data_IF_933172718767
#
_entry.id   IF_933172718767
#
_cell.length_a   1.000
_cell.length_b   1.000
_cell.length_c   1.000
_cell.angle_alpha   90.00
_cell.angle_beta   90.00
_cell.angle_gamma   90.00
#
_symmetry.space_group_name_H-M   'P 1'
#
loop_
_entity.id
_entity.type
_entity.pdbx_description
1 polymer ?
#
# COMPACT_ATOMS: atom_id res chain seq x y z
N UNK A 1 -28.74 -74.59 77.28
CA UNK A 1 -28.75 -73.73 76.25
C UNK A 1 -29.96 -72.02 76.07
N UNK A 2 -29.18 -71.03 76.37
CA UNK A 2 -29.44 -70.05 75.31
C UNK A 2 -28.65 -69.29 75.58
N UNK A 3 -28.05 -68.44 74.62
CA UNK A 3 -26.85 -67.61 74.50
C UNK A 3 -27.63 -66.19 74.80
N UNK A 4 -26.56 -65.12 75.28
CA UNK A 4 -26.39 -64.52 74.47
C UNK A 4 -27.22 -62.71 73.87
N UNK A 5 -27.98 -61.83 74.06
CA UNK A 5 -26.50 -60.96 73.96
C UNK A 5 -26.77 -59.39 74.35
N UNK A 6 -25.83 -58.93 74.73
CA UNK A 6 -25.94 -57.82 75.48
C UNK A 6 -25.87 -56.31 74.25
N UNK A 7 -26.72 -55.48 74.10
CA UNK A 7 -26.68 -54.97 72.74
C UNK A 7 -26.13 -53.53 73.02
N UNK A 8 -24.68 -53.65 72.78
CA UNK A 8 -23.57 -52.33 72.86
C UNK A 8 -24.26 -51.17 71.95
N UNK A 9 -24.78 -50.14 72.52
CA UNK A 9 -24.86 -49.10 71.24
C UNK A 9 -23.65 -48.56 71.09
N UNK A 10 -23.48 -49.32 69.49
CA UNK A 10 -21.98 -48.19 69.42
C UNK A 10 -22.55 -46.91 69.04
N UNK A 11 -21.94 -45.68 69.37
CA UNK A 11 -22.11 -44.19 68.94
C UNK A 11 -20.96 -44.63 67.75
N UNK A 12 -21.40 -44.63 66.66
CA UNK A 12 -20.59 -44.09 65.20
C UNK A 12 -21.04 -43.00 65.17
N UNK A 13 -19.82 -41.80 65.28
CA UNK A 13 -19.73 -40.73 64.86
C UNK A 13 -19.68 -41.02 63.47
N UNK A 14 -20.57 -40.32 62.41
CA UNK A 14 -20.24 -40.30 60.95
C UNK A 14 -20.73 -38.86 60.70
N UNK A 15 -19.49 -38.14 60.64
CA UNK A 15 -19.09 -36.43 60.02
C UNK A 15 -19.83 -36.56 58.65
N UNK A 16 -21.37 -35.96 58.76
CA UNK A 16 -21.60 -35.63 57.29
C UNK A 16 -21.09 -34.05 57.19
N UNK A 17 -20.64 -34.21 55.68
CA UNK A 17 -20.39 -32.70 55.30
C UNK A 17 -21.28 -32.56 54.11
N UNK A 18 -22.40 -30.95 54.44
CA UNK A 18 -22.83 -30.77 53.53
C UNK A 18 -22.97 -29.63 53.32
N UNK A 19 -22.74 -29.29 51.99
CA UNK A 19 -22.71 -27.97 50.98
C UNK A 19 -24.06 -27.59 51.65
N UNK A 20 -24.21 -25.90 51.63
CA UNK A 20 -24.98 -24.74 52.33
C UNK A 20 -26.10 -24.50 50.35
N UNK A 21 -26.79 -25.01 50.48
CA UNK A 21 -27.40 -24.44 49.26
C UNK A 21 -28.67 -23.55 49.86
N UNK A 22 -28.71 -21.78 49.74
CA UNK A 22 -29.94 -20.60 49.86
C UNK A 22 -30.69 -20.62 48.62
N UNK A 23 -32.01 -21.31 48.92
CA UNK A 23 -33.30 -20.94 47.95
C UNK A 23 -32.38 -22.45 46.39
N UNK A 24 -32.05 -23.59 47.13
CA UNK A 24 -31.72 -24.44 45.93
C UNK A 24 -31.63 -25.92 46.79
N UNK A 25 -32.24 -26.51 46.51
CA UNK A 25 -32.04 -28.34 47.15
C UNK A 25 -31.03 -29.55 46.76
N UNK A 26 -30.39 -28.85 45.57
CA UNK A 26 -29.56 -29.28 44.71
C UNK A 26 -28.03 -28.34 44.86
N UNK A 27 -27.65 -27.95 45.70
CA UNK A 27 -26.44 -27.41 45.72
C UNK A 27 -25.04 -28.07 44.56
N UNK A 28 -24.44 -27.19 43.95
CA UNK A 28 -23.54 -27.71 42.94
C UNK A 28 -22.30 -28.09 43.76
N UNK A 29 -21.86 -29.37 43.47
CA UNK A 29 -21.05 -30.37 43.99
C UNK A 29 -20.01 -29.35 44.16
N UNK A 30 -19.47 -28.52 43.20
CA UNK A 30 -18.11 -27.31 43.58
C UNK A 30 -18.01 -26.45 44.57
N UNK A 31 -19.16 -26.70 45.25
CA UNK A 31 -19.54 -24.98 46.05
C UNK A 31 -19.83 -25.29 47.17
N UNK A 32 -19.02 -25.09 48.22
CA UNK A 32 -19.71 -25.08 49.69
C UNK A 32 -20.37 -24.26 49.93
N UNK A 33 -20.99 -23.15 49.29
CA UNK A 33 -21.90 -22.54 49.75
C UNK A 33 -22.01 -21.77 48.36
N UNK A 34 -23.80 -22.10 48.09
CA UNK A 34 -24.42 -21.97 46.80
C UNK A 34 -25.79 -21.12 47.11
N UNK A 35 -26.07 -19.72 46.52
CA UNK A 35 -26.86 -18.86 46.71
C UNK A 35 -27.75 -18.78 45.23
N UNK A 36 -28.34 -19.24 45.28
CA UNK A 36 -29.58 -18.98 43.88
C UNK A 36 -30.52 -18.17 43.97
N UNK A 37 -30.38 -16.98 43.10
CA UNK A 37 -31.48 -15.92 43.61
C UNK A 37 -32.80 -16.25 42.80
N UNK A 38 -33.48 -15.95 43.44
CA UNK A 38 -35.08 -16.23 42.90
C UNK A 38 -35.23 -14.96 43.16
N UNK A 39 -35.81 -14.28 41.68
CA UNK A 39 -36.27 -12.82 41.59
C UNK A 39 -34.84 -11.78 41.05
N UNK A 40 -35.17 -10.28 41.26
CA UNK A 40 -34.24 -9.38 41.71
C UNK A 40 -33.75 -8.86 42.85
N UNK A 41 -33.34 -10.12 43.61
CA UNK A 41 -32.37 -9.87 44.83
C UNK A 41 -31.11 -10.25 44.49
N UNK A 42 -30.04 -9.67 45.28
CA UNK A 42 -28.58 -9.90 45.46
C UNK A 42 -28.08 -10.19 46.44
N UNK A 43 -26.94 -10.47 47.01
CA UNK A 43 -26.31 -10.78 48.35
C UNK A 43 -25.38 -9.47 49.30
N UNK A 44 -26.13 -8.95 49.99
CA UNK A 44 -25.14 -8.28 51.02
C UNK A 44 -24.32 -8.76 51.59
N UNK A 45 -22.82 -8.21 51.21
CA UNK A 45 -22.05 -9.37 52.65
C UNK A 45 -21.43 -8.11 53.89
N UNK A 46 -21.05 -8.48 54.51
CA UNK A 46 -20.57 -7.40 55.71
C UNK A 46 -20.18 -6.24 55.33
N UNK A 47 -20.51 -5.25 55.77
CA UNK A 47 -20.67 -3.87 55.75
C UNK A 47 -19.26 -3.28 56.62
N UNK A 48 -18.62 -2.96 56.30
CA UNK A 48 -17.18 -2.79 57.42
C UNK A 48 -16.35 -1.23 57.31
N UNK A 49 -16.09 -0.47 58.37
CA UNK A 49 -15.92 0.65 58.28
C UNK A 49 -14.14 0.96 58.59
N UNK A 50 -13.59 0.69 57.38
CA UNK A 50 -12.14 0.70 57.69
C UNK A 50 -11.48 1.33 57.95
N UNK A 51 -10.41 1.94 58.70
CA UNK A 51 -9.46 2.93 59.14
C UNK A 51 -8.39 3.13 58.07
N UNK A 52 -8.19 2.00 56.70
CA UNK A 52 -6.91 1.95 55.87
C UNK A 52 -6.77 0.84 55.53
N UNK A 53 -6.06 0.63 54.13
CA UNK A 53 -6.02 -0.83 53.48
C UNK A 53 -5.43 -1.90 54.43
N UNK A 54 -4.35 -1.59 55.83
CA UNK A 54 -3.27 -2.22 56.28
C UNK A 54 -4.68 -2.31 57.81
N UNK A 55 -5.89 -1.73 57.90
CA UNK A 55 -6.37 -2.00 58.87
C UNK A 55 -6.71 -3.51 59.65
N UNK A 56 -6.44 -4.14 60.42
CA UNK A 56 -6.02 -5.61 60.87
C UNK A 56 -7.11 -5.62 62.50
N UNK A 57 -7.49 -4.35 62.79
CA UNK A 57 -7.86 -4.10 64.26
C UNK A 57 -9.28 -4.12 64.25
N UNK A 58 -9.49 -3.32 63.01
CA UNK A 58 -11.35 -3.46 62.94
C UNK A 58 -12.11 -5.29 62.79
N UNK A 59 -10.69 -5.53 62.15
CA UNK A 59 -11.33 -7.32 61.62
C UNK A 59 -9.70 -7.92 61.95
N UNK A 60 -9.98 -8.63 63.62
CA UNK A 60 -8.16 -9.02 64.09
C UNK A 60 -8.11 -10.20 62.97
N UNK A 61 -6.85 -10.08 62.76
CA UNK A 61 -6.65 -11.52 61.89
C UNK A 61 -7.62 -12.16 60.65
N UNK A 62 -7.45 -11.33 59.82
CA UNK A 62 -8.09 -11.66 58.98
C UNK A 62 -7.83 -12.67 57.82
N UNK A 63 -9.14 -13.19 57.72
CA UNK A 63 -8.65 -14.53 56.76
C UNK A 63 -7.88 -14.09 55.74
N UNK A 64 -7.59 -15.05 54.72
CA UNK A 64 -7.06 -15.06 53.14
C UNK A 64 -8.19 -14.80 52.50
N UNK A 65 -8.59 -13.92 51.48
CA UNK A 65 -9.95 -13.89 50.50
C UNK A 65 -11.20 -13.28 51.57
N UNK A 66 -11.03 -13.12 52.92
CA UNK A 66 -11.93 -12.47 53.51
C UNK A 66 -12.84 -11.27 52.81
N UNK A 67 -13.74 -12.05 52.58
CA UNK A 67 -14.59 -10.19 51.04
C UNK A 67 -15.55 -9.61 52.64
N UNK A 68 -15.62 -8.10 52.06
CA UNK A 68 -16.33 -7.61 52.82
C UNK A 68 -16.54 -5.82 51.94
N UNK A 69 -17.87 -5.17 52.55
CA UNK A 69 -17.82 -3.74 51.80
C UNK A 69 -16.79 -3.09 52.77
N UNK A 70 -16.41 -2.46 52.03
CA UNK A 70 -15.74 -1.01 53.13
C UNK A 70 -17.01 0.21 52.58
N UNK A 71 -17.16 1.13 53.98
CA UNK A 71 -17.74 1.48 54.04
C UNK A 71 -17.15 3.41 53.98
N UNK A 72 -16.19 3.18 54.56
CA UNK A 72 -15.43 4.59 55.07
C UNK A 72 -14.72 5.35 53.81
N UNK A 73 -14.34 6.08 53.53
CA UNK A 73 -13.44 7.23 53.37
C UNK A 73 -12.14 7.25 53.81
N UNK A 74 -11.17 6.89 54.28
CA UNK A 74 -10.33 7.18 55.33
C UNK A 74 -9.09 6.65 54.71
N UNK A 75 -8.10 7.51 54.64
CA UNK A 75 -6.81 6.80 53.81
C UNK A 75 -6.64 6.72 52.25
N UNK A 76 -6.11 5.61 52.27
CA UNK A 76 -6.20 4.73 50.99
C UNK A 76 -7.09 3.73 50.73
N UNK A 77 -8.00 3.98 51.54
CA UNK A 77 -9.69 3.18 51.03
C UNK A 77 -10.67 3.81 51.02
N UNK A 78 -11.77 3.64 49.64
CA UNK A 78 -13.23 4.30 49.62
C UNK A 78 -14.01 2.97 50.03
N UNK A 79 -15.07 3.39 49.47
CA UNK A 79 -16.54 2.59 49.81
C UNK A 79 -15.88 1.68 48.74
N UNK A 80 -16.26 0.72 48.74
CA UNK A 80 -16.50 -0.39 47.40
C UNK A 80 -16.06 -2.09 48.03
N UNK A 81 -16.55 -2.51 47.51
CA UNK A 81 -16.15 -4.19 47.62
C UNK A 81 -14.25 -4.21 47.96
N UNK A 82 -13.58 -4.78 49.26
CA UNK A 82 -12.03 -5.67 49.63
C UNK A 82 -12.61 -7.00 49.38
N UNK A 83 -11.21 -7.49 49.54
CA UNK A 83 -10.87 -8.91 50.47
C UNK A 83 -9.79 -8.61 50.85
N UNK A 84 -10.01 -9.24 51.98
CA UNK A 84 -8.23 -9.16 52.76
C UNK A 84 -7.04 -10.24 51.62
N UNK A 85 -6.15 -9.75 51.20
CA UNK A 85 -4.79 -10.38 50.84
C UNK A 85 -3.85 -10.97 51.58
N UNK A 86 -3.93 -12.16 52.12
CA UNK A 86 -2.48 -12.47 53.04
C UNK A 86 -1.05 -11.73 51.73
N UNK A 87 -0.71 -12.05 50.98
CA UNK A 87 0.19 -11.98 49.52
C UNK A 87 0.59 -10.50 49.42
N UNK A 88 -0.55 -9.44 49.84
CA UNK A 88 -0.07 -8.03 49.65
C UNK A 88 -0.33 -7.95 51.52
N UNK A 89 -0.66 -8.41 52.15
CA UNK A 89 -0.44 -7.87 53.50
C UNK A 89 -1.69 -6.31 53.93
N UNK A 90 -2.97 -6.94 53.23
CA UNK A 90 -3.57 -5.76 53.13
C UNK A 90 -5.02 -5.94 52.71
N UNK A 91 -5.89 -5.10 52.76
CA UNK A 91 -7.21 -4.76 52.00
C UNK A 91 -7.12 -4.66 50.70
N UNK A 92 -7.17 -5.55 49.56
CA UNK A 92 -7.32 -4.90 48.28
C UNK A 92 -8.96 -4.57 48.03
N UNK A 93 -8.96 -4.07 47.18
CA UNK A 93 -10.65 -3.37 46.54
C UNK A 93 -10.47 -4.70 45.17
N UNK A 94 -11.56 -5.07 45.09
CA UNK A 94 -12.07 -6.19 44.32
C UNK A 94 -12.25 -5.51 42.81
N UNK A 95 -12.54 -4.26 42.29
CA UNK A 95 -12.52 -3.51 41.45
C UNK A 95 -12.80 -2.12 41.54
N UNK A 96 -12.38 -1.21 40.79
CA UNK A 96 -12.43 0.53 41.09
C UNK A 96 -13.35 0.81 39.88
N UNK A 97 -14.72 0.68 41.00
CA UNK A 97 -15.80 1.32 39.58
C UNK A 97 -15.98 2.39 39.30
N UNK A 98 -14.83 3.28 39.49
CA UNK A 98 -15.27 4.42 39.09
C UNK A 98 -13.80 4.90 38.07
N UNK A 99 -13.12 3.61 37.62
CA UNK A 99 -12.04 3.73 36.88
C UNK A 99 -13.22 3.18 35.64
N UNK A 100 -13.56 3.03 34.29
CA UNK A 100 -14.00 2.52 33.05
C UNK A 100 -12.44 1.95 32.86
N UNK A 101 -12.99 0.53 32.54
CA UNK A 101 -12.43 -0.19 31.82
C UNK A 101 -11.71 0.72 30.21
N UNK A 102 -10.46 1.35 30.37
CA UNK A 102 -10.21 2.41 29.63
C UNK A 102 -9.81 0.80 28.34
N UNK A 103 -10.36 1.40 27.51
CA UNK A 103 -10.24 0.76 25.85
C UNK A 103 -9.11 1.16 25.69
N UNK A 104 -7.96 0.09 25.53
CA UNK A 104 -6.26 0.26 25.69
C UNK A 104 -6.02 0.16 24.43
N UNK A 105 -6.66 -0.04 23.49
CA UNK A 105 -6.64 -0.63 22.38
C UNK A 105 -7.69 -0.13 21.18
N UNK A 106 -7.63 -0.35 19.76
CA UNK A 106 -8.65 -0.18 18.76
C UNK A 106 -9.47 -1.74 18.90
N UNK A 107 -10.55 -1.71 18.53
CA UNK A 107 -11.63 -2.70 18.58
C UNK A 107 -11.49 -3.29 17.35
N UNK A 108 -11.87 -4.60 17.31
CA UNK A 108 -11.56 -5.23 16.01
C UNK A 108 -13.06 -5.27 15.35
N UNK A 109 -14.33 -4.45 15.79
CA UNK A 109 -15.55 -3.68 15.34
C UNK A 109 -15.81 -2.68 15.23
N UNK A 110 -14.52 -1.91 15.73
CA UNK A 110 -14.66 -0.16 15.84
C UNK A 110 -14.81 -0.05 17.15
N UNK A 111 -14.53 1.30 17.29
CA UNK A 111 -14.77 2.45 18.47
C UNK A 111 -15.92 3.26 18.12
N UNK A 112 -16.86 3.00 19.52
CA UNK A 112 -18.07 4.56 18.94
C UNK A 112 -17.12 5.71 19.45
N UNK A 113 -17.73 6.77 19.67
CA UNK A 113 -17.68 7.85 20.68
C UNK A 113 -16.38 8.41 20.48
N UNK A 114 -15.41 8.25 19.07
CA UNK A 114 -13.95 8.95 18.88
C UNK A 114 -14.25 10.85 18.39
N UNK A 115 -13.41 11.20 19.65
CA UNK A 115 -12.77 12.84 19.36
C UNK A 115 -11.46 13.21 18.45
N UNK A 116 -11.71 13.62 17.27
CA UNK A 116 -10.86 14.28 16.73
C UNK A 116 -9.84 14.50 17.37
N UNK A 117 -8.58 14.73 16.96
CA UNK A 117 -7.43 14.97 18.07
C UNK A 117 -6.97 14.08 19.30
N UNK A 118 -8.24 13.33 19.45
CA UNK A 118 -7.88 12.59 21.04
C UNK A 118 -7.60 11.29 20.62
N UNK A 119 -8.14 10.63 19.95
CA UNK A 119 -7.91 9.60 19.08
C UNK A 119 -7.23 9.18 18.23
N UNK A 120 -6.08 8.01 17.99
CA UNK A 120 -5.68 7.46 17.05
C UNK A 120 -5.50 6.33 17.44
N UNK A 121 -4.75 5.73 16.03
CA UNK A 121 -3.94 4.36 15.79
C UNK A 121 -2.99 5.15 15.45
N UNK A 122 -1.79 4.36 16.92
CA UNK A 122 -0.02 5.32 16.65
C UNK A 122 0.45 5.38 17.75
N UNK A 123 1.55 6.31 18.17
CA UNK A 123 2.43 6.32 18.87
C UNK A 123 2.13 7.80 19.76
N UNK A 124 2.09 8.13 20.50
CA UNK A 124 2.44 9.71 21.32
C UNK A 124 3.69 10.08 21.58
N UNK A 125 4.71 9.32 20.64
CA UNK A 125 6.35 9.40 20.90
C UNK A 125 6.85 9.35 19.88
N UNK A 126 8.30 9.55 19.43
CA UNK A 126 8.67 9.48 18.14
C UNK A 126 9.49 7.99 18.04
N UNK A 127 8.06 7.31 17.91
CA UNK A 127 8.46 5.65 17.49
C UNK A 127 7.64 5.65 16.58
N UNK A 128 7.84 5.02 15.48
CA UNK A 128 7.29 4.27 14.31
C UNK A 128 6.10 3.85 14.42
N UNK A 129 5.53 3.56 13.96
CA UNK A 129 3.91 2.78 13.44
C UNK A 129 4.37 1.45 12.67
N UNK A 130 4.66 0.33 13.53
CA UNK A 130 4.12 -1.13 12.63
C UNK A 130 3.46 -1.63 12.11
N UNK A 131 2.72 -2.20 11.13
CA UNK A 131 2.05 -3.25 11.19
C UNK A 131 2.52 -4.60 10.94
N UNK A 132 1.74 -5.32 11.39
CA UNK A 132 2.26 -7.18 10.81
C UNK A 132 1.27 -7.80 10.42
N UNK A 133 1.60 -9.03 9.64
CA UNK A 133 0.88 -10.29 9.42
C UNK A 133 1.37 -11.49 9.81
N UNK A 134 0.71 -12.03 10.72
CA UNK A 134 1.71 -13.69 10.91
C UNK A 134 3.24 -13.11 11.75
N UNK A 135 3.08 -12.54 12.31
CA UNK A 135 4.26 -11.70 12.90
C UNK A 135 5.68 -10.95 11.88
N UNK A 136 5.33 -10.91 10.86
CA UNK A 136 6.01 -10.15 9.62
C UNK A 136 5.76 -8.97 9.39
N UNK A 137 6.45 -8.24 9.11
CA UNK A 137 6.39 -6.54 9.04
C UNK A 137 5.57 -6.19 7.56
N UNK A 138 4.62 -5.57 7.53
CA UNK A 138 3.45 -5.38 6.29
C UNK A 138 3.55 -4.23 6.28
N UNK A 139 3.75 -3.49 6.70
CA UNK A 139 3.21 -1.88 6.70
C UNK A 139 4.46 -1.04 8.04
N UNK A 140 5.35 0.15 7.61
CA UNK A 140 5.90 0.79 8.55
C UNK A 140 5.68 2.46 7.95
N UNK A 141 4.82 3.16 9.29
CA UNK A 141 5.00 4.48 9.26
C UNK A 141 5.91 5.12 9.86
N UNK A 142 7.18 5.78 9.32
CA UNK A 142 7.91 6.43 9.82
C UNK A 142 8.17 7.98 9.33
N UNK A 143 8.95 8.38 10.02
CA UNK A 143 9.09 10.02 10.08
C UNK A 143 8.96 10.61 8.97
N UNK A 144 9.40 9.60 7.52
CA UNK A 144 9.78 9.92 6.28
C UNK A 144 9.26 9.35 4.90
N UNK A 145 9.08 7.88 5.45
CA UNK A 145 9.04 7.01 4.27
C UNK A 145 7.26 6.65 4.77
N UNK A 146 6.50 6.13 3.94
CA UNK A 146 5.16 5.45 3.76
C UNK A 146 5.20 3.91 3.17
N UNK A 147 5.53 2.75 4.48
CA UNK A 147 5.30 1.78 3.93
C UNK A 147 4.35 0.83 4.22
N UNK A 148 3.31 0.36 3.16
CA UNK A 148 1.98 -0.44 3.38
C UNK A 148 2.47 -2.19 2.31
N UNK A 149 2.99 -2.82 3.02
CA UNK A 149 3.24 -4.02 2.36
C UNK A 149 4.25 -4.97 2.64
N UNK A 150 4.33 -6.17 1.90
CA UNK A 150 5.10 -6.91 2.67
C UNK A 150 6.80 -6.77 1.74
N UNK A 151 7.75 -7.16 2.51
CA UNK A 151 8.82 -7.14 1.86
C UNK A 151 9.16 -5.68 0.90
N UNK A 152 8.77 -4.33 1.03
CA UNK A 152 9.02 -3.42 0.85
C UNK A 152 9.59 -2.31 1.88
N UNK A 153 11.19 -1.92 1.31
CA UNK A 153 12.08 -0.98 1.83
C UNK A 153 12.35 -1.67 2.50
N UNK A 154 13.15 -2.88 2.47
CA UNK A 154 13.68 -3.50 3.80
C UNK A 154 15.01 -3.44 4.01
N UNK A 155 15.74 -2.97 2.84
CA UNK A 155 17.39 -2.39 2.98
C UNK A 155 17.37 -1.26 2.67
N UNK A 156 16.57 -0.31 3.24
CA UNK A 156 16.60 0.78 3.43
C UNK A 156 17.67 1.36 4.19
N UNK A 157 18.41 2.58 4.32
CA UNK A 157 18.97 2.69 5.38
C UNK A 157 19.17 4.22 5.77
N UNK A 158 19.45 5.30 4.46
CA UNK A 158 19.19 6.52 4.83
C UNK A 158 18.20 7.31 3.74
N UNK A 159 17.58 6.39 2.42
CA UNK A 159 16.60 6.90 1.71
C UNK A 159 15.04 7.39 2.80
N UNK A 160 15.09 9.27 1.99
CA UNK A 160 13.55 9.77 2.67
C UNK A 160 12.76 9.90 1.85
N UNK A 161 11.15 10.06 2.31
CA UNK A 161 10.07 10.27 1.53
C UNK A 161 9.87 9.19 0.21
N UNK A 162 9.65 8.12 0.70
CA UNK A 162 9.65 7.11 -0.12
C UNK A 162 7.79 6.88 0.27
N UNK A 163 7.30 6.36 -0.86
CA UNK A 163 6.18 5.31 -0.54
C UNK A 163 6.04 4.10 -1.21
N UNK A 164 6.03 3.29 -0.52
CA UNK A 164 6.15 1.87 -0.90
C UNK A 164 4.57 1.26 -0.47
N UNK A 165 3.71 0.59 -1.49
CA UNK A 165 2.29 0.34 -1.12
C UNK A 165 2.54 -1.06 -2.56
N UNK A 166 2.11 -1.74 -1.22
CA UNK A 166 2.15 -3.51 -2.05
C UNK A 166 3.51 -4.16 -1.84
N UNK A 167 3.72 -5.82 -2.81
CA UNK A 167 4.71 -6.20 -2.51
C UNK A 167 5.72 -6.46 -3.01
N UNK A 168 7.32 -6.33 -2.55
CA UNK A 168 8.52 -6.26 -2.96
C UNK A 168 9.07 -5.36 -3.38
N UNK A 169 8.40 -4.08 -2.95
CA UNK A 169 8.60 -2.80 -3.94
C UNK A 169 10.19 -1.80 -3.02
N UNK A 170 10.92 -1.38 -4.13
CA UNK A 170 11.65 -0.47 -3.65
C UNK A 170 13.02 -1.52 -2.32
N UNK A 171 12.74 -3.04 -2.36
CA UNK A 171 13.56 -4.09 -1.91
C UNK A 171 15.00 -3.69 -1.82
N UNK A 172 15.51 -3.12 -2.71
CA UNK A 172 16.62 -3.19 -2.77
C UNK A 172 17.40 -1.47 -2.41
N UNK A 173 16.38 -0.75 -1.99
CA UNK A 173 16.62 0.75 -1.71
C UNK A 173 17.78 1.02 -0.75
N UNK A 174 18.84 1.21 -0.69
CA UNK A 174 19.91 1.75 0.23
C UNK A 174 19.53 3.12 0.78
N UNK A 175 19.71 4.00 -0.29
CA UNK A 175 19.48 5.58 0.18
C UNK A 175 18.73 6.61 -0.88
N UNK A 176 18.23 5.56 -1.94
CA UNK A 176 17.77 6.58 -2.88
C UNK A 176 16.33 7.29 -1.92
N UNK A 177 16.02 8.36 -2.71
CA UNK A 177 15.20 9.42 -1.72
C UNK A 177 13.68 9.61 -2.67
N UNK A 178 12.86 10.23 -2.11
CA UNK A 178 11.66 10.62 -2.91
C UNK A 178 10.98 9.24 -4.12
N UNK A 179 10.86 8.45 -4.00
CA UNK A 179 10.47 7.38 -4.97
C UNK A 179 8.82 6.85 -4.13
N UNK A 180 8.13 6.94 -5.28
CA UNK A 180 7.03 6.44 -5.47
C UNK A 180 6.43 5.27 -6.11
N UNK A 181 6.37 4.12 -5.12
CA UNK A 181 6.37 2.44 -5.59
C UNK A 181 4.88 1.75 -5.28
N UNK A 182 4.31 1.78 -6.22
CA UNK A 182 2.33 1.38 -5.86
C UNK A 182 2.53 0.11 -6.52
N UNK A 183 2.28 -0.93 -6.03
CA UNK A 183 1.96 -2.71 -7.24
C UNK A 183 2.52 -2.84 -6.76
N UNK A 184 3.43 -4.18 -7.14
CA UNK A 184 4.21 -5.33 -6.78
C UNK A 184 5.68 -5.42 -7.98
N UNK A 185 6.56 -5.81 -7.48
CA UNK A 185 7.74 -5.58 -7.73
C UNK A 185 8.24 -4.00 -8.02
N UNK A 186 7.79 -3.18 -8.09
CA UNK A 186 7.83 -1.91 -8.31
C UNK A 186 9.25 -0.96 -7.96
N UNK A 187 10.07 -0.60 -8.83
CA UNK A 187 11.32 -0.40 -8.55
C UNK A 187 12.13 -1.20 -7.62
N UNK A 188 11.68 -2.40 -7.99
CA UNK A 188 12.85 -3.67 -7.02
C UNK A 188 14.23 -3.50 -6.95
N UNK A 189 14.70 -3.10 -7.79
CA UNK A 189 16.82 -2.96 -8.20
C UNK A 189 17.24 -1.92 -7.70
N UNK A 190 16.37 -0.38 -7.07
CA UNK A 190 16.43 0.57 -6.80
C UNK A 190 17.68 0.43 -5.56
N UNK A 191 19.04 1.12 -5.75
CA UNK A 191 20.15 1.15 -5.02
C UNK A 191 19.75 3.00 -4.27
N UNK A 192 20.07 3.38 -5.20
CA UNK A 192 20.39 5.40 -4.92
C UNK A 192 19.44 6.13 -5.78
N UNK A 193 18.82 5.67 -6.70
CA UNK A 193 18.18 6.65 -7.44
C UNK A 193 17.09 6.74 -7.17
N UNK A 194 16.62 8.21 -7.14
CA UNK A 194 15.99 9.13 -6.37
C UNK A 194 14.80 10.11 -7.53
N UNK A 195 13.43 10.53 -6.88
CA UNK A 195 12.11 10.93 -7.55
C UNK A 195 11.81 10.06 -8.74
N UNK A 196 11.78 8.84 -8.72
CA UNK A 196 11.11 7.74 -9.14
C UNK A 196 9.59 7.78 -9.08
N UNK A 197 8.67 7.52 -9.81
CA UNK A 197 7.20 7.52 -9.78
C UNK A 197 7.13 5.98 -10.41
N UNK A 198 6.60 4.63 -9.83
CA UNK A 198 6.08 3.63 -10.41
C UNK A 198 4.88 3.20 -10.09
N UNK A 199 4.10 3.00 -10.85
CA UNK A 199 2.84 1.99 -10.50
C UNK A 199 2.50 0.86 -11.32
N UNK A 200 2.11 -0.19 -10.50
CA UNK A 200 1.70 -1.28 -11.48
C UNK A 200 2.78 -2.68 -10.97
N UNK A 201 2.59 -3.50 -12.37
CA UNK A 201 3.44 -4.76 -11.87
C UNK A 201 5.25 -4.57 -12.63
N UNK A 202 5.88 -4.88 -11.69
CA UNK A 202 7.58 -4.29 -12.59
C UNK A 202 7.65 -3.09 -13.20
N UNK A 203 7.10 -2.13 -12.80
CA UNK A 203 7.29 -0.46 -13.46
C UNK A 203 8.45 -0.16 -12.62
N UNK A 204 9.61 0.02 -13.78
CA UNK A 204 11.35 0.51 -13.27
C UNK A 204 11.64 -0.63 -12.68
N UNK A 205 11.34 -1.86 -12.63
CA UNK A 205 11.87 -2.86 -12.06
C UNK A 205 13.70 -3.13 -12.06
N UNK A 206 14.31 -2.90 -12.93
CA UNK A 206 15.52 -2.84 -13.07
C UNK A 206 16.18 -1.60 -12.72
N UNK A 207 15.95 -0.79 -12.62
CA UNK A 207 16.41 0.89 -11.96
C UNK A 207 17.13 0.26 -11.35
N UNK A 208 18.26 1.20 -11.23
CA UNK A 208 19.57 1.12 -10.23
C UNK A 208 19.66 2.21 -9.33
N UNK A 209 20.36 3.15 -10.23
CA UNK A 209 20.65 4.50 -9.91
C UNK A 209 20.01 6.25 -10.52
N UNK A 210 19.00 5.60 -11.73
CA UNK A 210 18.54 6.33 -12.50
C UNK A 210 17.09 7.37 -11.88
N UNK A 211 17.31 8.61 -12.13
CA UNK A 211 16.34 9.78 -11.87
C UNK A 211 15.17 10.44 -12.13
N UNK A 212 14.34 10.81 -11.38
CA UNK A 212 12.90 11.25 -12.56
C UNK A 212 12.32 10.76 -13.37
N UNK A 213 12.22 9.47 -13.34
CA UNK A 213 11.27 8.70 -13.91
C UNK A 213 10.06 8.39 -13.78
N UNK A 214 9.07 8.35 -14.78
CA UNK A 214 7.28 8.11 -14.65
C UNK A 214 7.25 6.46 -15.13
N UNK A 215 6.75 5.47 -14.67
CA UNK A 215 6.44 4.42 -15.24
C UNK A 215 5.15 3.85 -14.52
N UNK A 216 4.15 4.22 -15.43
CA UNK A 216 2.93 3.96 -15.22
C UNK A 216 2.40 2.33 -16.30
N UNK A 217 2.35 1.26 -15.68
CA UNK A 217 1.86 -0.04 -16.47
C UNK A 217 2.88 -1.06 -16.09
N UNK A 218 1.99 -2.05 -16.85
CA UNK A 218 2.88 -3.97 -16.32
C UNK A 218 3.86 -3.54 -16.97
N UNK A 219 5.36 -4.10 -16.67
CA UNK A 219 6.53 -3.35 -17.40
C UNK A 219 6.76 -2.20 -17.91
N UNK A 220 6.02 -1.18 -17.61
CA UNK A 220 6.44 -0.13 -17.90
C UNK A 220 7.76 0.15 -17.42
N UNK A 221 8.75 0.75 -18.45
CA UNK A 221 10.16 1.04 -18.67
C UNK A 221 10.65 0.24 -17.26
N UNK A 222 10.80 -1.28 -17.92
CA UNK A 222 10.88 -2.38 -16.96
C UNK A 222 12.78 -2.53 -17.22
N UNK A 223 13.63 -2.32 -18.42
CA UNK A 223 14.70 -2.71 -18.31
C UNK A 223 16.07 -1.39 -17.98
N UNK A 224 15.47 0.12 -17.69
CA UNK A 224 15.68 0.69 -17.39
C UNK A 224 16.95 1.02 -16.16
N UNK A 225 18.37 1.26 -16.16
CA UNK A 225 19.36 1.26 -14.78
C UNK A 225 19.82 2.58 -14.66
N UNK A 226 19.85 3.08 -15.09
CA UNK A 226 20.36 4.28 -14.54
C UNK A 226 19.91 5.75 -15.45
N UNK A 227 18.68 5.95 -16.30
CA UNK A 227 18.30 6.89 -17.14
C UNK A 227 17.47 7.71 -16.23
N UNK A 228 16.94 8.62 -17.13
CA UNK A 228 16.83 10.28 -16.24
C UNK A 228 15.49 10.55 -17.43
N UNK A 229 14.51 11.06 -16.59
CA UNK A 229 13.54 12.09 -17.48
C UNK A 229 12.69 11.40 -18.12
N UNK A 230 12.23 10.07 -17.98
CA UNK A 230 11.84 9.45 -18.96
C UNK A 230 10.14 9.23 -18.19
N UNK A 231 9.23 9.79 -19.27
CA UNK A 231 7.87 9.30 -18.42
C UNK A 231 7.19 7.71 -19.60
N UNK A 232 6.84 7.12 -19.14
CA UNK A 232 5.99 5.80 -19.27
C UNK A 232 4.91 5.53 -19.03
N UNK A 233 3.68 5.46 -19.93
CA UNK A 233 2.39 5.17 -19.07
C UNK A 233 1.76 4.20 -20.27
N UNK A 234 2.08 2.94 -19.83
CA UNK A 234 0.98 1.99 -20.85
C UNK A 234 1.68 0.61 -20.56
N UNK A 235 1.42 -0.73 -20.71
CA UNK A 235 1.52 -1.74 -20.70
C UNK A 235 2.88 -2.11 -21.36
N UNK A 236 4.25 -2.45 -21.25
CA UNK A 236 5.32 -3.10 -22.01
C UNK A 236 5.89 -1.32 -22.94
N UNK A 237 5.41 -0.67 -22.49
CA UNK A 237 6.00 1.22 -22.99
C UNK A 237 7.08 0.96 -22.68
N UNK A 238 8.23 1.54 -23.36
CA UNK A 238 9.91 1.87 -23.12
C UNK A 238 10.38 0.36 -22.49
N UNK A 239 10.25 -0.43 -22.71
CA UNK A 239 10.39 -1.61 -22.08
C UNK A 239 11.23 -2.23 -21.63
N UNK A 240 12.31 -2.42 -23.05
CA UNK A 240 13.59 -2.71 -23.54
C UNK A 240 15.08 -1.65 -23.26
N UNK A 241 14.55 -0.43 -22.86
CA UNK A 241 15.38 1.51 -22.98
C UNK A 241 16.41 0.48 -21.35
N UNK A 242 17.53 0.51 -22.11
CA UNK A 242 18.70 0.33 -21.32
C UNK A 242 19.94 2.09 -20.68
N UNK A 243 19.29 2.96 -21.68
CA UNK A 243 20.23 3.90 -21.83
C UNK A 243 19.54 4.90 -22.53
N UNK A 244 19.13 5.57 -21.76
CA UNK A 244 18.25 6.91 -22.75
C UNK A 244 17.64 7.84 -21.76
N UNK A 245 17.47 8.78 -22.29
CA UNK A 245 16.86 10.37 -21.27
C UNK A 245 15.62 11.23 -22.16
N UNK A 246 15.16 11.89 -21.06
CA UNK A 246 14.14 12.50 -21.87
C UNK A 246 13.09 12.05 -22.83
N UNK A 247 12.91 10.33 -22.32
CA UNK A 247 11.48 9.98 -23.68
C UNK A 247 10.65 9.77 -22.96
N UNK A 248 9.63 9.94 -23.73
CA UNK A 248 8.01 9.82 -23.80
C UNK A 248 7.92 8.73 -24.26
N UNK A 249 6.85 7.55 -23.72
CA UNK A 249 5.92 6.60 -23.94
C UNK A 249 4.86 6.17 -23.52
N UNK A 250 3.78 6.52 -24.20
CA UNK A 250 2.51 6.90 -23.83
C UNK A 250 1.35 6.14 -25.03
N UNK A 251 0.87 4.79 -24.40
CA UNK A 251 0.25 3.63 -25.46
C UNK A 251 0.67 1.92 -24.92
N UNK A 252 -0.01 1.45 -25.12
CA UNK A 252 0.91 -0.55 -25.14
C UNK A 252 1.87 -0.29 -25.87
N UNK A 253 3.21 -0.96 -25.75
CA UNK A 253 4.16 -1.12 -26.90
C UNK A 253 4.49 -0.23 -27.50
N UNK A 254 4.35 1.68 -26.68
CA UNK A 254 5.05 2.48 -27.48
C UNK A 254 6.70 2.62 -27.54
N UNK A 255 7.62 2.32 -27.98
CA UNK A 255 8.76 2.65 -27.85
C UNK A 255 9.68 0.96 -27.33
N UNK A 256 8.87 0.05 -27.52
CA UNK A 256 9.37 -1.16 -26.95
C UNK A 256 10.65 -1.80 -26.90
N UNK A 257 10.78 -1.75 -27.98
CA UNK A 257 12.34 -2.09 -28.12
C UNK A 257 13.55 -0.94 -28.13
N UNK A 258 13.53 0.17 -27.53
CA UNK A 258 14.23 0.89 -27.72
C UNK A 258 15.42 0.77 -27.08
N UNK A 259 16.34 0.13 -27.09
CA UNK A 259 18.19 -0.40 -25.84
C UNK A 259 18.16 1.12 -25.49
N UNK A 260 17.90 2.13 -26.15
CA UNK A 260 18.49 3.59 -25.85
C UNK A 260 18.29 4.80 -26.97
N UNK A 261 18.35 5.91 -26.37
CA UNK A 261 18.38 7.10 -26.98
C UNK A 261 17.70 8.06 -26.21
N UNK A 262 17.64 9.35 -27.04
CA UNK A 262 17.23 10.61 -26.31
C UNK A 262 16.22 11.59 -26.70
N UNK A 263 14.90 11.95 -25.88
CA UNK A 263 14.03 13.04 -26.38
C UNK A 263 13.14 12.06 -27.20
N UNK A 264 12.83 11.00 -27.02
CA UNK A 264 11.76 10.47 -27.78
C UNK A 264 10.74 11.20 -27.34
N UNK A 265 9.73 11.04 -28.86
CA UNK A 265 8.19 10.90 -28.03
C UNK A 265 7.30 10.19 -28.96
N UNK A 266 6.64 9.34 -28.25
CA UNK A 266 5.34 7.77 -28.61
C UNK A 266 4.42 8.18 -27.85
N UNK A 267 3.42 8.52 -28.88
CA UNK A 267 2.22 8.32 -28.09
C UNK A 267 1.08 7.63 -28.78
N UNK A 268 0.43 6.52 -28.54
CA UNK A 268 0.00 5.91 -29.18
C UNK A 268 0.30 4.40 -29.19
N UNK A 269 -1.03 3.23 -29.14
CA UNK A 269 -0.36 1.73 -29.14
C UNK A 269 0.68 1.70 -30.08
N UNK A 270 2.06 0.73 -29.64
CA UNK A 270 2.76 0.61 -30.92
C UNK A 270 3.64 1.79 -31.75
N UNK A 271 3.63 2.87 -31.08
CA UNK A 271 3.74 4.40 -31.75
C UNK A 271 5.73 3.96 -31.73
N UNK A 272 6.74 4.09 -32.58
CA UNK A 272 8.12 3.67 -32.63
C UNK A 272 8.20 2.06 -32.07
N UNK A 273 7.47 1.35 -32.57
CA UNK A 273 7.73 0.02 -31.89
C UNK A 273 8.92 -0.35 -31.74
N UNK A 274 9.54 -1.10 -32.68
CA UNK A 274 10.95 -1.78 -33.24
C UNK A 274 11.91 -0.98 -33.59
N UNK A 275 12.41 0.60 -32.72
CA UNK A 275 13.31 1.10 -32.94
C UNK A 275 14.27 0.10 -31.88
N UNK A 276 15.06 -0.51 -32.28
CA UNK A 276 16.11 -1.46 -32.29
C UNK A 276 17.61 -0.95 -31.71
N UNK A 277 17.83 -0.01 -32.46
CA UNK A 277 19.10 0.93 -32.01
C UNK A 277 19.20 1.78 -30.89
N UNK A 278 20.45 3.00 -31.45
CA UNK A 278 20.19 4.36 -30.61
C UNK A 278 19.40 5.19 -31.82
N UNK A 279 18.23 5.56 -30.91
CA UNK A 279 17.33 6.94 -31.68
C UNK A 279 17.03 8.32 -31.05
N UNK A 280 17.11 9.40 -31.81
CA UNK A 280 17.31 10.51 -31.08
C UNK A 280 16.07 11.42 -31.41
N UNK A 281 15.63 12.19 -30.71
CA UNK A 281 14.72 13.00 -31.37
C UNK A 281 13.50 13.07 -32.02
N UNK A 282 12.68 11.58 -32.02
CA UNK A 282 11.82 11.32 -32.66
C UNK A 282 10.48 11.39 -32.21
N UNK A 283 9.32 11.83 -32.73
CA UNK A 283 7.91 12.41 -32.12
C UNK A 283 7.17 11.90 -33.04
N UNK A 284 6.58 10.56 -32.52
CA UNK A 284 5.58 9.75 -33.35
C UNK A 284 4.13 9.87 -32.28
N UNK A 285 3.14 9.99 -32.82
CA UNK A 285 2.19 10.71 -32.89
C UNK A 285 0.78 9.82 -33.45
N UNK A 286 -0.11 8.56 -32.61
CA UNK A 286 -1.06 7.75 -33.17
C UNK A 286 -0.61 5.87 -33.31
N UNK A 287 -1.61 5.45 -33.01
CA UNK A 287 -1.52 3.84 -33.54
C UNK A 287 -0.24 3.14 -34.40
N UNK A 288 0.76 2.36 -34.03
CA UNK A 288 1.61 2.43 -34.80
C UNK A 288 2.15 2.80 -35.88
N UNK A 289 2.47 4.63 -35.12
CA UNK A 289 3.14 5.57 -35.79
C UNK A 289 4.61 5.15 -36.14
N UNK A 290 5.35 4.95 -37.08
CA UNK A 290 6.32 4.70 -37.06
C UNK A 290 6.87 3.40 -36.51
N UNK A 291 5.94 2.50 -36.36
CA UNK A 291 6.54 1.23 -35.77
C UNK A 291 7.01 0.03 -36.98
N UNK A 292 7.62 0.77 -37.82
CA UNK A 292 8.21 -0.48 -38.65
C UNK A 292 10.03 0.39 -38.87
N UNK A 293 10.27 1.89 -37.86
CA UNK A 293 11.38 2.09 -38.67
C UNK A 293 12.69 1.88 -37.04
N UNK A 294 13.60 1.78 -37.05
CA UNK A 294 14.70 0.91 -37.10
C UNK A 294 16.17 1.74 -36.41
N UNK A 295 16.66 2.98 -36.90
CA UNK A 295 17.73 3.60 -36.69
C UNK A 295 17.74 5.04 -36.97
N UNK A 296 15.79 5.25 -37.10
CA UNK A 296 15.67 6.86 -37.34
C UNK A 296 15.98 7.78 -36.59
N UNK A 297 15.98 9.08 -37.18
CA UNK A 297 16.68 9.63 -36.05
C UNK A 297 15.86 11.55 -36.68
N UNK A 298 15.27 12.63 -35.55
CA UNK A 298 14.73 13.82 -35.82
C UNK A 298 14.10 13.69 -36.67
N UNK A 299 12.56 12.40 -36.33
CA UNK A 299 11.48 12.48 -37.25
C UNK A 299 10.63 13.03 -36.42
N UNK A 300 9.60 13.35 -37.33
CA UNK A 300 7.93 13.89 -36.66
C UNK A 300 7.30 12.98 -37.42
N UNK A 301 6.51 12.19 -37.40
CA UNK A 301 5.50 11.30 -37.84
C UNK A 301 4.10 10.90 -37.27
N UNK A 302 2.99 11.97 -37.48
CA UNK A 302 1.76 11.61 -37.14
C UNK A 302 0.97 11.04 -37.85
N UNK A 303 0.06 9.98 -37.43
CA UNK A 303 -0.99 9.38 -37.85
C UNK A 303 -1.20 7.88 -37.62
N UNK A 304 -1.82 7.10 -38.37
CA UNK A 304 -2.05 5.67 -37.44
C UNK A 304 -1.43 4.72 -38.81
N UNK A 305 -1.19 3.73 -38.60
CA UNK A 305 -0.60 2.19 -39.55
C UNK A 305 0.07 2.45 -40.86
N UNK A 306 1.07 3.85 -39.93
CA UNK A 306 2.19 3.87 -41.14
C UNK A 306 2.91 2.82 -41.71
N UNK A 307 3.03 2.56 -42.85
CA UNK A 307 3.63 1.24 -43.30
C UNK A 307 4.82 2.05 -44.38
N UNK A 308 5.77 1.47 -44.75
CA UNK A 308 7.02 1.15 -45.67
C UNK A 308 7.37 2.80 -45.70
N UNK A 309 7.90 2.78 -44.48
CA UNK A 309 8.88 3.84 -44.17
C UNK A 309 10.45 3.08 -44.70
N UNK A 310 11.22 4.07 -44.84
CA UNK A 310 13.08 3.33 -44.68
C UNK A 310 12.94 3.16 -42.98
N UNK A 311 13.68 2.07 -43.12
CA UNK A 311 14.10 1.53 -41.50
C UNK A 311 14.88 2.97 -40.94
N UNK A 312 15.94 3.59 -41.53
CA UNK A 312 17.22 4.70 -41.39
C UNK A 312 16.55 5.92 -41.59
N UNK A 313 14.94 6.04 -41.41
CA UNK A 313 14.70 7.44 -42.24
C UNK A 313 14.79 8.55 -41.03
N UNK A 314 15.45 9.76 -41.76
CA UNK A 314 15.67 10.90 -40.40
C UNK A 314 15.30 11.95 -41.03
N UNK A 315 15.47 12.98 -40.29
CA UNK A 315 15.24 14.51 -40.76
C UNK A 315 13.68 14.67 -41.42
N UNK A 316 12.44 13.74 -41.44
CA UNK A 316 11.29 14.39 -42.08
C UNK A 316 10.57 14.47 -41.05
N UNK A 317 9.34 15.01 -41.57
CA UNK A 317 7.69 15.42 -41.37
C UNK A 317 7.23 14.72 -41.64
N UNK A 318 5.99 13.46 -41.57
CA UNK A 318 5.25 12.80 -42.15
C UNK A 318 4.01 13.11 -41.75
N UNK A 319 2.64 13.40 -42.30
CA UNK A 319 1.46 13.46 -41.90
C UNK A 319 0.57 12.10 -42.45
N UNK A 320 0.21 11.09 -41.36
CA UNK A 320 -0.44 10.28 -42.76
C UNK A 320 -2.12 10.25 -41.94
N UNK A 321 -3.00 9.85 -42.51
CA UNK A 321 -4.43 9.25 -42.22
C UNK A 321 -4.09 8.04 -41.79
N UNK A 322 -5.62 7.54 -40.88
CA UNK A 322 -5.56 6.53 -40.13
C UNK A 322 -5.42 4.70 -41.03
N UNK A 323 -5.13 5.06 -42.34
CA UNK A 323 -5.15 3.54 -43.54
C UNK A 323 -3.76 3.76 -43.70
N UNK A 324 -2.60 4.16 -43.35
CA UNK A 324 -1.56 4.45 -43.44
C UNK A 324 -1.32 4.88 -44.58
N UNK A 325 -1.78 5.85 -45.21
CA UNK A 325 -1.42 6.80 -46.76
C UNK A 325 -0.78 7.78 -45.66
N UNK A 326 0.29 8.32 -46.34
CA UNK A 326 1.11 9.49 -46.04
C UNK A 326 0.67 10.47 -46.95
N UNK A 327 -0.17 11.66 -46.34
CA UNK A 327 -0.94 13.09 -46.74
C UNK A 327 0.10 14.40 -46.83
N UNK A 328 1.28 14.60 -46.06
CA UNK A 328 2.31 15.30 -46.10
C UNK A 328 3.14 14.54 -45.93
N UNK A 329 4.65 15.04 -46.53
CA UNK A 329 5.39 14.45 -46.35
C UNK A 329 7.07 15.45 -46.78
N UNK A 330 7.49 16.27 -45.52
CA UNK A 330 8.15 17.15 -45.85
C UNK A 330 9.77 15.91 -45.68
N UNK A 331 10.78 16.07 -46.78
CA UNK A 331 12.04 15.20 -46.78
C UNK A 331 13.22 16.07 -45.87
N UNK A 332 14.30 15.09 -45.70
CA UNK A 332 15.30 15.87 -45.04
C UNK A 332 15.87 17.44 -45.64
N UNK A 333 15.82 17.54 -47.03
CA UNK A 333 15.95 18.62 -47.68
C UNK A 333 15.07 19.99 -46.96
N UNK A 334 13.73 19.50 -46.98
CA UNK A 334 12.73 20.49 -46.68
C UNK A 334 11.80 20.54 -47.62
N UNK A 335 11.92 19.81 -48.72
CA UNK A 335 10.85 19.52 -49.61
C UNK A 335 9.53 19.31 -49.66
N UNK A 336 8.45 20.08 -49.69
CA UNK A 336 6.91 19.60 -49.34
C UNK A 336 6.19 18.51 -50.21
N UNK A 337 5.98 17.54 -49.92
CA UNK A 337 5.53 16.54 -50.67
C UNK A 337 3.99 16.38 -50.31
N UNK A 338 2.82 17.14 -51.39
CA UNK A 338 1.37 16.56 -50.78
C UNK A 338 1.13 15.57 -52.03
N UNK A 339 0.52 14.40 -51.16
CA UNK A 339 0.35 13.60 -52.24
C UNK A 339 1.51 12.56 -53.10
N UNK A 340 2.52 13.28 -52.79
CA UNK A 340 3.65 12.46 -53.07
C UNK A 340 4.47 12.44 -51.98
N UNK A 341 5.55 10.77 -51.99
CA UNK A 341 6.28 10.55 -50.77
C UNK A 341 7.80 11.13 -51.37
N UNK A 342 8.23 11.68 -52.55
CA UNK A 342 9.35 11.92 -52.97
C UNK A 342 9.29 13.43 -53.75
N UNK A 343 9.23 13.90 -52.85
CA UNK A 343 9.07 15.68 -53.38
C UNK A 343 10.39 15.90 -55.04
N UNK A 344 10.04 16.23 -56.16
CA UNK A 344 11.02 16.74 -56.95
C UNK A 344 11.15 18.35 -56.63
N UNK A 345 10.37 19.11 -56.50
CA UNK A 345 11.23 20.50 -56.08
C UNK A 345 10.49 20.88 -54.57
N UNK A 346 10.77 22.16 -54.05
CA UNK A 346 10.45 22.52 -52.82
C UNK A 346 9.20 22.76 -52.54
N UNK A 347 8.31 22.89 -53.13
CA UNK A 347 6.44 22.30 -53.40
C UNK A 347 6.29 21.31 -54.55
N UNK A 348 5.72 20.31 -54.05
CA UNK A 348 5.56 19.34 -54.96
C UNK A 348 4.14 18.62 -54.65
N UNK A 349 3.06 19.42 -55.11
CA UNK A 349 1.52 18.46 -55.10
C UNK A 349 1.47 18.13 -55.82
N UNK A 350 0.57 16.75 -55.41
CA UNK A 350 0.23 15.60 -56.79
C UNK A 350 -1.17 15.53 -56.22
N UNK A 351 -2.20 14.89 -57.28
CA UNK A 351 -3.41 14.62 -56.65
C UNK A 351 -3.58 13.47 -56.57
N UNK A 352 -4.39 12.43 -56.14
CA UNK A 352 -4.55 10.99 -56.32
C UNK A 352 -5.18 10.76 -57.15
N UNK A 353 -6.02 11.59 -57.99
CA UNK A 353 -7.14 11.72 -58.99
C UNK A 353 -6.26 12.42 -60.32
N UNK A 354 -7.23 12.15 -61.38
CA UNK A 354 -6.03 12.61 -62.72
C UNK A 354 -6.82 13.89 -62.61
N UNK A 355 -7.14 14.82 -62.12
CA UNK A 355 -8.18 16.24 -62.30
C UNK A 355 -8.62 16.31 -61.18
N UNK A 356 -8.44 17.99 -61.20
CA UNK A 356 -8.97 19.26 -60.20
C UNK A 356 -10.60 18.97 -60.16
N UNK A 357 -11.23 19.05 -59.24
CA UNK A 357 -12.50 19.59 -58.90
C UNK A 357 -13.19 20.91 -59.89
N UNK A 358 -13.27 20.67 -61.00
CA UNK A 358 -13.68 22.00 -61.55
C UNK A 358 -12.74 22.39 -62.29
N UNK A 359 -12.30 21.67 -63.97
CA UNK A 359 -12.37 21.88 -65.14
C UNK A 359 -11.59 23.06 -65.72
N UNK A 360 -10.77 23.96 -64.73
CA UNK A 360 -9.86 25.06 -65.39
C UNK A 360 -8.38 24.51 -64.96
N UNK A 361 -7.39 24.26 -65.75
CA UNK A 361 -6.25 24.33 -65.88
C UNK A 361 -5.11 25.37 -66.25
N UNK A 362 -5.73 26.63 -65.25
CA UNK A 362 -5.06 27.45 -65.09
C UNK A 362 -3.97 28.15 -64.31
N UNK A 363 -4.61 27.29 -63.01
CA UNK A 363 -3.51 27.66 -61.15
C UNK A 363 -3.00 26.59 -60.71
N UNK A 364 -1.85 26.17 -61.39
CA UNK A 364 -0.45 25.65 -60.46
C UNK A 364 0.15 26.54 -60.65
N UNK A 365 0.51 26.96 -59.25
CA UNK A 365 1.81 27.29 -58.63
C UNK A 365 2.66 26.82 -58.99
N UNK A 366 3.18 27.55 -60.78
CA UNK A 366 4.93 26.85 -60.57
C UNK A 366 5.34 28.89 -60.79
N UNK A 367 6.04 28.70 -59.37
CA UNK A 367 6.71 29.98 -59.48
C UNK A 367 8.26 29.73 -60.06
N UNK A 368 8.38 30.61 -61.22
CA UNK A 368 9.30 31.00 -61.90
C UNK A 368 10.65 31.21 -60.64
N UNK A 369 11.75 31.40 -61.10
CA UNK A 369 13.50 31.35 -60.30
C UNK A 369 13.44 30.84 -58.89
#
# INVERSE_FOLDING_TARGET
MKKCTLLLFLFFETNFQAQVGINTTTPNPSSVLEIVGGGNKGLLIPRIALTGSSDTVTIPSPANSLMIYNTATVNDVQPGYYYWSITAGRWAKVLDDLKPIVMTGWSLTGNSGMVNGINFIGTSDNVDVIFKRNNIVSGVLNTTNTIFGVNSLTANTVGLNNTAVGTNNLISNTTGSMNTAIGSEVLSSNKTGIQNTGYGYRALYSNLDGNNNVANGYFSLFSAKSTIGNVDIGASSLRELISGDDNIGIGGDALRMTPGGRGNTAIGGSAGYNLNTVNNYNTFIGFRAAAGLVSGKSNTIIGANISGLPASLSNNIIIADGDGNRRINIDQNGNIGIGTNTPKFPLDIRLKTTAWPGGNKSNVLRNKS
#
